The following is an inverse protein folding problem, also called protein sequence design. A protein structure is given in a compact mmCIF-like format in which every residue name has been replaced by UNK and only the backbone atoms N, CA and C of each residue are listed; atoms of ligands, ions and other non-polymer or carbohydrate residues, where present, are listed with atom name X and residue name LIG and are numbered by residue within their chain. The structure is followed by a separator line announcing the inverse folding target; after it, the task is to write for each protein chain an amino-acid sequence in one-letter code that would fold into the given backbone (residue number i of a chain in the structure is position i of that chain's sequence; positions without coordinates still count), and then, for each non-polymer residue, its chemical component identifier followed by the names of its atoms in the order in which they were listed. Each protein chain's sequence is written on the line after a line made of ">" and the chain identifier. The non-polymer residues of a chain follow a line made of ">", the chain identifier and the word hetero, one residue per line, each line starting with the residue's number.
data_IF_580486294450
#
_entry.id   IF_580486294450
#
_cell.length_a   1.000
_cell.length_b   1.000
_cell.length_c   1.000
_cell.angle_alpha   90.00
_cell.angle_beta   90.00
_cell.angle_gamma   90.00
#
_symmetry.space_group_name_H-M   'P 1'
#
loop_
_entity.id
_entity.type
_entity.pdbx_description
1 polymer ?
#
# COMPACT_ATOMS: atom_id res chain seq x y z
N UNK A 1 -0.77 -9.86 10.06
CA UNK A 1 -2.22 -9.88 8.99
C UNK A 1 -1.61 -8.59 8.17
N UNK A 2 -1.52 -8.72 6.85
CA UNK A 2 -1.28 -7.73 6.38
C UNK A 2 -2.82 -7.09 6.05
N UNK A 3 -2.24 -5.10 5.36
CA UNK A 3 -3.41 -4.73 5.21
C UNK A 3 -3.56 -4.09 3.21
N UNK A 4 -4.17 -3.62 2.85
CA UNK A 4 -4.67 -3.14 1.84
C UNK A 4 -5.40 -1.70 2.35
N UNK A 5 -5.13 -0.49 2.38
CA UNK A 5 -5.40 0.61 2.52
C UNK A 5 -6.50 1.07 1.41
N UNK A 6 -8.00 1.26 1.10
CA UNK A 6 -8.29 1.75 0.14
C UNK A 6 -10.21 1.39 0.09
N UNK A 7 -10.51 2.36 -0.41
CA UNK A 7 -12.24 2.61 -0.39
C UNK A 7 -12.82 1.45 -1.19
N UNK A 8 -13.93 0.44 -1.07
CA UNK A 8 -14.80 0.00 -1.13
C UNK A 8 -15.18 0.04 -2.69
N UNK A 9 -14.19 -0.39 -3.60
CA UNK A 9 -14.66 -0.27 -4.93
C UNK A 9 -14.04 -1.58 -5.77
N UNK A 10 -14.26 -1.78 -7.29
CA UNK A 10 -13.99 -2.83 -7.63
C UNK A 10 -12.53 -2.76 -8.05
N UNK A 11 -11.56 -2.13 -8.14
CA UNK A 11 -10.43 -2.09 -7.83
C UNK A 11 -9.48 -2.60 -7.34
N UNK A 12 -9.71 -2.08 -5.65
CA UNK A 12 -9.22 -2.66 -4.75
C UNK A 12 -9.91 -3.98 -4.30
N UNK A 13 -10.70 -4.51 -4.32
CA UNK A 13 -11.44 -6.16 -4.39
C UNK A 13 -10.60 -6.80 -5.03
N UNK A 14 -10.26 -6.96 -6.99
CA UNK A 14 -8.92 -7.07 -7.44
C UNK A 14 -7.58 -7.50 -7.06
N UNK A 15 -7.11 -6.12 -5.79
CA UNK A 15 -5.78 -5.76 -5.74
C UNK A 15 -6.28 -6.86 -4.78
N UNK A 16 -6.93 -6.70 -3.57
CA UNK A 16 -6.84 -7.61 -2.46
C UNK A 16 -7.46 -9.37 -2.75
N UNK A 17 -7.74 -9.46 -3.97
CA UNK A 17 -8.09 -11.26 -4.34
C UNK A 17 -6.63 -11.47 -4.79
N UNK A 18 -5.81 -10.43 -5.68
CA UNK A 18 -3.97 -10.90 -6.31
C UNK A 18 -3.37 -10.84 -4.95
N UNK A 19 -3.38 -10.22 -4.21
CA UNK A 19 -2.44 -9.57 -3.05
C UNK A 19 -2.62 -11.32 -2.16
N UNK A 20 -4.19 -11.24 -2.25
CA UNK A 20 -4.40 -12.51 -1.01
C UNK A 20 -4.02 -13.92 -1.64
N UNK A 21 -3.66 -14.32 -3.05
CA UNK A 21 -3.15 -14.83 -3.52
C UNK A 21 -2.09 -15.40 -2.87
N UNK A 22 -1.00 -14.75 -2.57
CA UNK A 22 0.62 -14.36 -2.63
C UNK A 22 0.79 -14.50 -0.43
N UNK A 23 -0.26 -13.49 -0.11
CA UNK A 23 -0.17 -13.48 1.48
C UNK A 23 -1.51 -12.97 1.98
N UNK A 24 -2.07 -13.59 3.43
CA UNK A 24 -3.41 -12.92 3.62
C UNK A 24 -3.33 -11.74 4.01
N UNK A 25 -4.45 -10.56 3.07
CA UNK A 25 -4.63 -9.45 3.64
C UNK A 25 -6.08 -8.99 3.96
N UNK A 26 -5.89 -7.87 4.47
CA UNK A 26 -7.60 -6.72 4.87
C UNK A 26 -7.60 -5.91 4.01
N UNK A 27 -8.74 -5.57 3.46
CA UNK A 27 -8.79 -4.08 3.02
C UNK A 27 -9.39 -3.37 4.07
N UNK A 28 -8.59 -2.05 4.12
CA UNK A 28 -9.37 -0.77 5.52
C UNK A 28 -9.09 0.07 4.93
N UNK A 29 -10.14 1.01 4.94
CA UNK A 29 -10.20 2.72 4.37
C UNK A 29 -9.01 3.34 5.51
N UNK A 30 -8.84 4.74 5.06
CA UNK A 30 -8.03 5.41 5.87
C UNK A 30 -8.57 5.75 6.79
N UNK A 31 -9.61 5.99 7.21
CA UNK A 31 -10.53 6.76 8.56
C UNK A 31 -10.23 5.84 9.39
N UNK A 32 -10.59 4.46 8.87
CA UNK A 32 -10.36 3.18 9.92
C UNK A 32 -9.45 3.13 10.40
N UNK A 33 -7.98 3.63 9.95
CA UNK A 33 -6.92 3.49 10.31
C UNK A 33 -6.31 4.20 11.53
N UNK A 34 -6.93 5.97 11.62
CA UNK A 34 -7.00 6.47 12.69
C UNK A 34 -7.70 6.04 13.84
N UNK A 35 -8.72 5.44 13.40
CA UNK A 35 -9.75 4.77 15.09
C UNK A 35 -9.60 3.52 15.64
N UNK A 36 -9.25 2.86 14.66
CA UNK A 36 -9.06 1.58 15.10
C UNK A 36 -7.63 1.24 15.77
N UNK A 37 -7.48 -0.03 16.77
CA UNK A 37 -6.50 -0.82 17.29
C UNK A 37 -6.46 -2.01 16.39
N UNK A 38 -6.16 -1.37 14.67
CA UNK A 38 -5.76 -2.19 13.96
C UNK A 38 -4.19 -2.70 14.30
N UNK A 39 -3.99 -4.02 14.19
CA UNK A 39 -2.41 -4.60 13.74
C UNK A 39 -2.32 -4.82 12.45
N UNK A 40 -1.50 -4.88 11.85
CA UNK A 40 -0.55 -5.62 10.73
C UNK A 40 0.65 -6.32 11.19
N UNK A 41 1.13 -6.96 10.33
CA UNK A 41 2.07 -7.91 10.43
C UNK A 41 2.92 -8.41 9.24
N UNK A 42 3.61 -7.26 8.57
CA UNK A 42 4.57 -6.97 7.66
C UNK A 42 4.06 -6.24 6.66
N UNK A 43 3.60 -6.35 6.37
CA UNK A 43 3.19 -5.39 5.05
C UNK A 43 1.60 -4.74 5.24
N UNK A 44 1.96 -3.29 4.62
CA UNK A 44 0.62 -2.22 4.97
C UNK A 44 0.70 -1.70 3.17
N UNK A 45 -0.36 -2.26 2.53
CA UNK A 45 -0.32 -1.81 0.93
C UNK A 45 -1.27 -0.51 1.05
N UNK A 46 -0.63 0.41 0.32
CA UNK A 46 -1.30 2.02 0.17
C UNK A 46 -1.72 2.11 -1.13
N UNK A 47 -3.33 2.16 -1.95
CA UNK A 47 -3.94 2.95 -2.99
C UNK A 47 -3.68 4.11 -2.83
N UNK A 48 -2.31 4.32 -3.37
CA UNK A 48 -2.50 6.03 -3.70
C UNK A 48 -3.45 6.58 -4.58
N UNK A 49 -4.22 6.06 -5.45
CA UNK A 49 -4.92 6.20 -6.13
C UNK A 49 -6.61 6.55 -5.78
N UNK A 50 -6.80 5.85 -4.44
CA UNK A 50 -8.02 6.05 -3.89
C UNK A 50 -8.46 6.55 -2.99
N UNK A 51 -6.40 7.48 -2.17
CA UNK A 51 -6.69 8.53 -1.18
C UNK A 51 -6.78 10.17 -1.70
N UNK A 52 -7.36 10.47 -1.03
CA UNK A 52 -8.16 12.16 -1.17
C UNK A 52 -6.97 13.04 -1.12
N UNK A 53 -5.77 12.52 -0.18
CA UNK A 53 -4.87 13.37 0.71
C UNK A 53 -3.31 12.95 0.03
N UNK A 54 -2.37 13.92 0.19
CA UNK A 54 -1.03 13.96 -0.13
C UNK A 54 -0.37 12.70 0.18
N UNK A 55 0.39 11.82 -0.69
CA UNK A 55 1.05 10.60 -0.30
C UNK A 55 1.87 10.60 0.87
N UNK A 56 2.87 11.71 1.16
CA UNK A 56 3.25 12.26 2.39
C UNK A 56 2.92 12.31 3.88
N UNK A 57 1.17 12.56 3.52
CA UNK A 57 0.91 12.77 4.20
C UNK A 57 0.19 11.34 5.10
N UNK A 58 -0.66 10.73 3.61
CA UNK A 58 -0.74 9.41 4.28
C UNK A 58 0.19 8.36 4.74
N UNK A 59 1.48 8.37 4.18
CA UNK A 59 2.57 7.84 4.74
C UNK A 59 2.32 8.40 6.41
N UNK A 60 2.73 9.53 6.82
CA UNK A 60 2.75 9.38 8.28
C UNK A 60 1.75 9.17 9.28
N UNK A 61 0.19 9.03 8.79
CA UNK A 61 -0.74 8.68 9.03
C UNK A 61 -0.20 7.49 9.47
N UNK A 62 -0.16 6.27 8.49
CA UNK A 62 0.10 4.69 8.36
C UNK A 62 1.48 4.65 9.01
N UNK A 63 2.59 4.90 8.90
CA UNK A 63 3.98 4.96 10.32
C UNK A 63 3.45 5.15 11.13
N UNK A 64 2.67 6.04 12.03
CA UNK A 64 2.44 5.92 13.29
C UNK A 64 1.37 5.16 13.57
N UNK A 65 0.84 4.46 12.86
CA UNK A 65 -0.18 2.81 13.87
C UNK A 65 0.93 1.86 13.20
N UNK A 66 1.68 1.81 12.40
CA UNK A 66 2.15 0.62 11.82
C UNK A 66 3.45 1.46 11.31
N UNK A 67 5.18 1.69 12.89
CA UNK A 67 5.75 1.92 12.88
C UNK A 67 6.96 0.77 12.12
N UNK A 68 6.71 -0.35 12.46
CA UNK A 68 8.03 -1.37 11.94
C UNK A 68 7.92 -2.34 10.95
N UNK A 69 5.94 -1.69 9.81
CA UNK A 69 5.85 -2.47 8.96
C UNK A 69 6.20 -1.73 7.36
N UNK A 70 5.89 -3.12 6.43
CA UNK A 70 6.77 -2.35 4.78
C UNK A 70 5.57 -1.54 4.30
N UNK A 71 5.75 -0.71 4.80
CA UNK A 71 4.59 -0.02 3.77
C UNK A 71 4.80 0.18 2.26
N UNK A 72 4.04 -0.06 1.52
CA UNK A 72 3.78 -0.34 0.05
C UNK A 72 2.84 0.54 -0.82
N UNK A 73 3.55 1.67 -1.65
CA UNK A 73 2.85 2.78 -2.31
C UNK A 73 2.39 1.59 -3.63
N UNK A 74 1.04 1.75 -3.84
CA UNK A 74 0.45 1.74 -5.18
C UNK A 74 -0.04 2.34 -6.20
N UNK A 75 0.12 2.69 -6.96
CA UNK A 75 -0.40 3.40 -8.15
C UNK A 75 -0.15 3.12 -9.77
N UNK A 76 -0.71 3.91 -10.54
CA UNK A 76 -0.08 3.92 -11.81
C UNK A 76 0.81 4.61 -12.32
N UNK A 77 1.79 5.05 -11.63
CA UNK A 77 3.13 5.84 -12.42
C UNK A 77 3.77 5.22 -12.87
N UNK A 78 3.96 5.77 -14.13
CA UNK A 78 5.23 5.20 -15.15
C UNK A 78 6.28 5.97 -15.75
N UNK A 79 6.63 7.37 -14.38
CA UNK A 79 7.78 8.05 -14.35
C UNK A 79 8.50 8.17 -13.80
N UNK A 80 10.09 7.64 -13.32
CA UNK A 80 10.69 7.35 -12.16
C UNK A 80 11.08 8.34 -11.71
N UNK A 81 10.70 10.05 -11.86
CA UNK A 81 11.06 10.47 -10.71
C UNK A 81 10.20 10.88 -10.18
N UNK A 82 8.48 10.48 -10.12
CA UNK A 82 7.14 10.31 -9.43
C UNK A 82 7.50 8.99 -8.21
N UNK A 83 8.23 7.86 -9.06
CA UNK A 83 8.29 6.88 -7.96
C UNK A 83 9.40 7.38 -7.33
N UNK A 84 10.28 7.56 -7.53
CA UNK A 84 11.30 8.23 -6.80
C UNK A 84 11.20 8.99 -5.35
N UNK A 85 10.18 10.20 -6.21
CA UNK A 85 9.81 11.21 -4.78
C UNK A 85 8.93 10.45 -3.81
N UNK A 86 8.21 8.72 -4.19
CA UNK A 86 7.54 8.13 -3.07
C UNK A 86 8.61 7.67 -1.81
N UNK A 87 9.53 7.05 -2.84
CA UNK A 87 10.64 6.74 -2.00
C UNK A 87 11.76 7.55 -0.94
N UNK A 88 11.53 8.75 -1.57
CA UNK A 88 12.10 9.83 -1.06
C UNK A 88 11.78 10.01 0.22
N UNK A 89 10.24 10.46 0.56
CA UNK A 89 9.46 10.59 1.21
C UNK A 89 9.41 9.05 2.01
N UNK A 90 9.81 8.08 2.35
CA UNK A 90 10.10 7.09 2.89
C UNK A 90 8.86 5.69 2.80
N UNK A 91 8.43 5.48 1.59
CA UNK A 91 7.55 4.23 1.54
C UNK A 91 9.17 3.40 1.32
N UNK A 92 8.62 2.21 1.51
CA UNK A 92 9.40 1.01 1.48
C UNK A 92 9.35 0.39 0.30
N UNK A 93 9.04 0.34 -0.68
CA UNK A 93 8.39 -0.08 -2.06
C UNK A 93 7.40 0.77 -2.82
N UNK A 94 7.57 0.37 -4.29
CA UNK A 94 6.31 0.83 -5.34
C UNK A 94 5.66 -0.22 -5.99
N UNK A 95 4.19 0.03 -5.55
CA UNK A 95 3.84 -1.81 -7.41
C UNK A 95 2.48 -0.64 -8.13
N UNK A 96 3.46 -1.13 -9.11
CA UNK A 96 3.02 -0.39 -10.27
C UNK A 96 1.34 -0.72 -10.36
N UNK A 97 0.07 -0.52 -10.43
CA UNK A 97 -1.23 -1.10 -10.69
C UNK A 97 -1.75 -1.45 -11.98
N UNK A 98 -0.70 -0.85 -12.99
CA UNK A 98 -0.71 -1.31 -14.59
C UNK A 98 -0.18 -2.89 -14.77
N UNK A 99 1.12 -3.22 -13.98
CA UNK A 99 1.79 -4.04 -14.12
C UNK A 99 1.37 -4.86 -12.70
N UNK A 100 0.61 -4.85 -12.04
CA UNK A 100 0.89 -5.35 -10.73
C UNK A 100 1.40 -6.76 -10.43
N UNK A 101 1.17 -7.79 -11.34
CA UNK A 101 1.59 -9.21 -10.97
C UNK A 101 3.50 -9.20 -10.97
N UNK A 102 3.94 -8.64 -12.25
CA UNK A 102 5.38 -8.10 -11.88
C UNK A 102 5.59 -7.48 -10.67
N UNK A 103 5.23 -6.43 -10.54
CA UNK A 103 5.41 -5.26 -9.53
C UNK A 103 5.28 -5.77 -8.39
N UNK A 104 4.71 -6.62 -8.04
CA UNK A 104 4.38 -7.16 -6.49
C UNK A 104 5.32 -8.34 -6.06
N UNK A 105 5.53 -9.22 -6.95
CA UNK A 105 7.02 -10.16 -7.23
C UNK A 105 7.86 -9.44 -6.41
N UNK A 106 8.41 -8.61 -7.10
CA UNK A 106 9.53 -7.38 -6.64
C UNK A 106 9.95 -6.83 -5.91
N UNK A 107 8.75 -7.36 -4.55
CA UNK A 107 8.24 -6.73 -3.62
C UNK A 107 8.54 -8.01 -2.58
N UNK A 108 7.85 -8.92 -2.99
CA UNK A 108 8.11 -10.24 -2.27
C UNK A 108 9.58 -11.10 -2.20
N UNK A 109 10.30 -10.40 -3.68
CA UNK A 109 11.90 -11.57 -3.52
C UNK A 109 13.11 -10.77 -2.46
N UNK A 110 12.57 -9.33 -2.39
CA UNK A 110 13.61 -8.04 -1.30
C UNK A 110 13.80 -8.38 -0.13
N UNK A 111 12.70 -9.20 0.23
CA UNK A 111 13.20 -9.21 1.88
C UNK A 111 13.20 -10.76 2.58
#
# INVERSE_FOLDING_TARGET
>A
MNLLIGKKNNLNHKLVEQIHSLTPVKMVELDEVVDDELSSEGYVFVNLLDVSIPSAEVLRIVKKQFPNDCIVAMHCFQVDHMINKLMEEGYHAYVSILDFTDSIHDVFDQI
#
